data_IF_152612010983
#
_entry.id   IF_152612010983
#
_cell.length_a   1.000
_cell.length_b   1.000
_cell.length_c   1.000
_cell.angle_alpha   90.00
_cell.angle_beta   90.00
_cell.angle_gamma   90.00
#
_symmetry.space_group_name_H-M   'P 1'
#
loop_
_entity.id
_entity.type
_entity.pdbx_description
1 polymer ?
#
# COMPACT_ATOMS: atom_id res chain seq x y z
N UNK A 1 -2.88 17.60 10.40
CA UNK A 1 -2.04 16.00 9.82
C UNK A 1 -0.38 17.61 10.31
N UNK A 2 0.33 17.06 10.62
CA UNK A 2 1.54 16.98 10.51
C UNK A 2 2.69 15.96 9.05
N UNK A 3 3.21 16.49 8.88
CA UNK A 3 4.77 15.89 7.65
C UNK A 3 5.08 14.46 8.41
N UNK A 4 4.84 14.34 9.84
CA UNK A 4 5.67 13.03 10.96
C UNK A 4 4.61 12.01 10.59
N UNK A 5 2.95 12.37 10.64
CA UNK A 5 1.90 11.58 9.97
C UNK A 5 1.36 11.03 9.03
N UNK A 6 1.42 11.72 8.21
CA UNK A 6 1.73 11.83 6.73
C UNK A 6 2.79 9.99 6.42
N UNK A 7 3.83 11.01 6.96
CA UNK A 7 4.95 9.89 6.13
C UNK A 7 4.98 8.00 7.27
N UNK A 8 4.57 7.82 8.71
CA UNK A 8 4.23 7.52 9.03
C UNK A 8 2.92 6.77 8.31
N UNK A 9 1.85 6.66 7.82
CA UNK A 9 1.00 6.38 7.19
C UNK A 9 1.58 5.60 5.86
N UNK A 10 2.62 6.25 5.36
CA UNK A 10 3.07 5.86 3.95
C UNK A 10 3.77 4.67 4.80
N UNK A 11 4.38 4.93 5.54
CA UNK A 11 5.58 3.74 6.04
C UNK A 11 4.27 2.48 6.31
N UNK A 12 3.44 2.89 7.22
CA UNK A 12 2.61 1.86 7.60
C UNK A 12 1.74 1.14 6.29
N UNK A 13 1.06 1.75 4.95
CA UNK A 13 1.12 1.28 4.24
C UNK A 13 1.87 0.80 2.82
N UNK A 14 3.08 0.91 3.28
CA UNK A 14 4.20 0.38 2.70
C UNK A 14 4.64 -0.88 3.16
N UNK A 15 4.07 -1.35 4.78
CA UNK A 15 4.16 -2.19 4.97
C UNK A 15 3.46 -3.80 5.12
N UNK A 16 1.97 -2.73 4.45
CA UNK A 16 0.91 -3.62 3.91
C UNK A 16 1.19 -4.17 2.55
N UNK A 17 1.49 -3.65 1.60
CA UNK A 17 1.96 -3.87 0.25
C UNK A 17 2.84 -4.72 0.50
N UNK A 18 4.14 -4.52 1.03
CA UNK A 18 4.97 -5.75 1.15
C UNK A 18 4.33 -7.42 1.51
N UNK A 19 3.41 -7.20 3.14
CA UNK A 19 3.07 -8.55 3.65
C UNK A 19 1.80 -8.97 2.12
N UNK A 20 0.95 -8.41 1.42
CA UNK A 20 0.11 -8.02 1.14
C UNK A 20 0.69 -9.10 -0.35
N UNK A 21 1.83 -8.55 -1.08
CA UNK A 21 2.69 -9.18 -2.14
C UNK A 21 3.05 -10.80 -1.57
N UNK A 22 3.86 -10.70 -0.33
CA UNK A 22 3.97 -12.31 0.15
C UNK A 22 2.57 -13.09 0.24
N UNK A 23 1.59 -12.60 0.40
CA UNK A 23 0.25 -13.29 0.13
C UNK A 23 -0.37 -13.52 -1.05
N UNK A 24 0.02 -12.60 -2.18
CA UNK A 24 -0.23 -12.98 -2.97
C UNK A 24 0.53 -14.29 -3.79
N UNK A 25 1.84 -14.00 -3.35
CA UNK A 25 2.92 -15.17 -3.97
C UNK A 25 2.68 -16.56 -3.42
N UNK A 26 2.05 -16.27 -2.44
CA UNK A 26 1.46 -18.21 -1.58
C UNK A 26 -0.20 -18.04 -1.58
N UNK A 27 -0.67 -17.19 -2.80
CA UNK A 27 -1.65 -17.47 -2.79
C UNK A 27 -1.92 -18.28 -4.43
N UNK A 28 -0.42 -17.44 -5.35
CA UNK A 28 -0.30 -18.13 -6.96
C UNK A 28 0.47 -19.65 -6.59
N UNK A 29 1.19 -19.84 -5.62
CA UNK A 29 2.08 -20.64 -5.41
C UNK A 29 0.88 -22.00 -5.00
N UNK A 30 -0.40 -21.97 -4.56
CA UNK A 30 -1.54 -22.62 -4.13
C UNK A 30 -2.08 -22.86 -5.21
N UNK A 31 -2.56 -21.89 -6.34
CA UNK A 31 -3.29 -21.60 -7.24
C UNK A 31 -4.84 -21.24 -6.83
N UNK A 32 -4.67 -20.43 -5.61
CA UNK A 32 -5.94 -19.78 -5.07
C UNK A 32 -6.15 -18.45 -6.14
N UNK A 33 -7.55 -18.24 -5.63
CA UNK A 33 -7.87 -16.85 -6.88
C UNK A 33 -6.96 -15.20 -6.07
N UNK A 34 -6.29 -14.80 -6.99
CA UNK A 34 -5.78 -13.70 -6.65
C UNK A 34 -6.43 -12.61 -6.78
N UNK A 35 -7.74 -12.65 -7.40
CA UNK A 35 -7.86 -11.35 -8.04
C UNK A 35 -8.68 -10.51 -6.46
N UNK A 36 -9.12 -11.11 -5.30
CA UNK A 36 -9.20 -10.07 -4.12
C UNK A 36 -7.93 -9.75 -3.97
N UNK A 37 -7.00 -10.15 -3.58
CA UNK A 37 -5.51 -9.92 -2.95
C UNK A 37 -5.17 -8.70 -3.88
N UNK A 38 -4.83 -8.67 -5.43
CA UNK A 38 -4.84 -7.65 -6.64
C UNK A 38 -5.82 -6.55 -6.55
N UNK A 39 -7.11 -5.85 -5.92
CA UNK A 39 -7.84 -5.33 -5.82
C UNK A 39 -7.08 -4.36 -4.65
N UNK A 40 -7.15 -5.96 -3.66
CA UNK A 40 -6.50 -4.74 -2.33
C UNK A 40 -4.99 -4.33 -2.45
N UNK A 41 -4.00 -4.45 -3.68
CA UNK A 41 -2.97 -4.13 -3.76
C UNK A 41 -3.63 -2.89 -4.44
N UNK A 42 -3.97 -2.97 -5.67
CA UNK A 42 -4.29 -1.88 -6.14
C UNK A 42 -4.82 -0.48 -5.34
N UNK A 43 -6.13 -1.17 -4.63
CA UNK A 43 -6.04 0.30 -3.66
C UNK A 43 -4.87 0.68 -2.45
N UNK A 44 -4.09 -0.21 -1.83
CA UNK A 44 -2.98 0.32 -1.31
C UNK A 44 -1.96 1.12 -2.30
N UNK A 45 -1.88 0.90 -3.46
CA UNK A 45 -1.14 1.84 -4.64
C UNK A 45 -1.64 3.03 -4.81
N UNK A 46 -2.95 3.55 -4.68
CA UNK A 46 -3.86 4.47 -5.08
C UNK A 46 -3.77 5.14 -3.55
N UNK A 47 -3.96 4.47 -2.72
CA UNK A 47 -3.71 5.50 -1.12
C UNK A 47 -2.75 5.69 -0.74
N UNK A 48 -0.97 5.34 -0.95
CA UNK A 48 0.33 5.38 -1.13
C UNK A 48 0.39 6.47 -2.28
N UNK A 49 0.00 6.83 -3.05
CA UNK A 49 0.03 8.05 -4.16
C UNK A 49 -0.86 9.16 -3.92
N UNK A 50 -2.11 8.99 -3.06
CA UNK A 50 -2.54 10.18 -2.52
C UNK A 50 -1.99 10.66 -1.17
N UNK A 51 -1.04 9.68 -0.65
CA UNK A 51 -0.65 10.17 0.60
C UNK A 51 0.69 10.62 0.36
N UNK A 52 1.24 10.40 -0.51
CA UNK A 52 2.56 11.02 -1.17
C UNK A 52 2.28 12.43 -1.87
N UNK A 53 1.44 12.74 -2.38
CA UNK A 53 1.12 13.76 -2.85
C UNK A 53 0.54 14.52 -1.77
N UNK A 54 -0.01 14.43 -0.69
CA UNK A 54 -0.01 15.29 0.48
C UNK A 54 0.99 15.63 0.94
N UNK A 55 2.17 14.52 0.77
CA UNK A 55 3.35 14.74 1.67
C UNK A 55 3.75 16.14 0.57
N UNK A 56 3.89 16.14 -0.70
CA UNK A 56 4.99 17.11 -1.47
C UNK A 56 3.86 18.05 -1.03
N UNK A 57 2.79 18.84 -1.13
CA UNK A 57 1.98 19.61 -0.98
C UNK A 57 1.98 20.38 0.81
N UNK A 58 2.92 19.24 1.44
CA UNK A 58 2.96 19.82 2.96
C UNK A 58 4.76 20.02 2.80
N UNK A 59 5.38 19.58 2.06
CA UNK A 59 6.68 19.90 2.07
C UNK A 59 7.39 20.83 1.27
N UNK A 60 6.06 21.28 0.38
CA UNK A 60 6.39 22.54 -0.97
C UNK A 60 6.12 23.86 -0.09
#
# INVERSE_FOLDING_TARGET
MNKKEILYKIEDLKADYVRLQHDLEKLEYVKGNLHPLEKQLAEIELELQRWNKKLDEVDG
#
